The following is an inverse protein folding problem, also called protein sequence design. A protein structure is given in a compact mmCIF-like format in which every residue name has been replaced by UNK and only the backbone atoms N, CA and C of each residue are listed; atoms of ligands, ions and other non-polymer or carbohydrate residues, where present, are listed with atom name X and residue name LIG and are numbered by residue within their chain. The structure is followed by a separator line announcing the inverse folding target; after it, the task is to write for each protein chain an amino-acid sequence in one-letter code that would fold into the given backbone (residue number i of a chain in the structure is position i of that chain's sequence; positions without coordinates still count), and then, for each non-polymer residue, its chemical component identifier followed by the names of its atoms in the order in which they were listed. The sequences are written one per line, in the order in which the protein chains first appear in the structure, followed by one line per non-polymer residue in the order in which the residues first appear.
data_IF_911772634888
#
_entry.id   IF_911772634888
#
_cell.length_a   1.000
_cell.length_b   1.000
_cell.length_c   1.000
_cell.angle_alpha   90.00
_cell.angle_beta   90.00
_cell.angle_gamma   90.00
#
_symmetry.space_group_name_H-M   'P 1'
#
loop_
_entity.id
_entity.type
_entity.pdbx_description
1 polymer ?
#
# COMPACT_ATOMS: atom_id res chain seq x y z
N UNK A 1 -7.80 25.63 -9.36
CA UNK A 1 -6.61 24.49 -8.79
C UNK A 1 -7.00 23.03 -8.75
N UNK A 2 -6.73 22.49 -10.30
CA UNK A 2 -7.01 20.98 -9.65
C UNK A 2 -6.08 20.52 -8.52
N UNK A 3 -7.05 20.22 -7.45
CA UNK A 3 -5.85 19.16 -6.02
C UNK A 3 -5.00 18.10 -6.69
N UNK A 4 -4.17 18.28 -6.88
CA UNK A 4 -2.95 17.07 -7.21
C UNK A 4 -3.24 16.04 -6.11
N UNK A 5 -3.61 14.54 -6.32
CA UNK A 5 -4.46 13.87 -5.32
C UNK A 5 -3.03 13.06 -5.51
N UNK A 6 -2.48 12.17 -4.77
CA UNK A 6 -1.58 12.08 -3.91
C UNK A 6 -1.37 10.69 -3.06
N UNK A 7 -0.45 9.60 -3.83
CA UNK A 7 -0.57 8.29 -2.99
C UNK A 7 0.55 7.66 -2.77
N UNK A 8 0.60 7.23 -1.65
CA UNK A 8 2.05 6.38 -1.52
C UNK A 8 2.26 5.08 -1.57
N UNK A 9 3.03 4.19 -2.16
CA UNK A 9 3.45 3.10 -2.29
C UNK A 9 4.32 2.27 -1.03
N UNK A 10 4.32 1.48 -1.11
CA UNK A 10 5.38 1.12 0.27
C UNK A 10 5.30 -0.21 0.27
N UNK A 11 6.66 -1.07 0.04
CA UNK A 11 7.50 -2.43 0.00
C UNK A 11 7.55 -3.45 1.54
N UNK A 12 6.97 -3.96 2.07
CA UNK A 12 7.16 -4.47 3.20
C UNK A 12 7.83 -5.45 3.75
N UNK A 13 7.97 -6.52 2.50
CA UNK A 13 9.14 -7.55 2.60
C UNK A 13 10.41 -7.76 3.46
N UNK A 14 11.33 -6.70 3.76
CA UNK A 14 12.59 -6.38 4.25
C UNK A 14 12.30 -5.34 5.48
N UNK A 15 11.05 -4.92 6.17
CA UNK A 15 11.02 -4.06 7.30
C UNK A 15 10.65 -5.02 8.12
N UNK A 16 10.54 -4.78 9.56
CA UNK A 16 9.89 -4.63 10.76
C UNK A 16 9.01 -4.28 10.91
N UNK A 17 7.74 -4.29 11.90
CA UNK A 17 6.61 -3.52 11.95
C UNK A 17 6.87 -2.26 12.33
N UNK A 18 8.26 -1.75 13.26
CA UNK A 18 8.68 -0.69 13.73
C UNK A 18 9.24 0.38 12.70
N UNK A 19 10.06 -0.01 12.01
CA UNK A 19 10.37 0.67 10.50
C UNK A 19 9.46 1.20 10.35
N UNK A 20 8.07 -0.04 9.43
CA UNK A 20 7.06 -0.08 8.85
C UNK A 20 5.99 1.63 9.31
N UNK A 21 6.17 1.30 10.72
CA UNK A 21 5.29 2.54 11.62
C UNK A 21 5.95 3.79 11.30
N UNK A 22 7.12 3.71 11.89
CA UNK A 22 7.93 5.18 11.46
C UNK A 22 7.50 5.82 10.44
N UNK A 23 7.70 5.08 9.24
CA UNK A 23 7.40 5.01 7.66
C UNK A 23 6.25 5.72 7.67
N UNK A 24 5.25 5.26 7.87
CA UNK A 24 3.59 5.72 7.85
C UNK A 24 3.54 6.67 8.74
N UNK A 25 4.57 6.93 10.15
CA UNK A 25 4.32 8.51 10.73
C UNK A 25 4.77 9.90 10.10
N UNK A 26 6.12 9.19 9.72
CA UNK A 26 6.94 10.58 8.82
C UNK A 26 6.17 10.93 7.47
N UNK A 27 5.21 10.14 7.02
CA UNK A 27 4.24 10.46 5.84
C UNK A 27 3.27 10.82 6.36
N UNK A 28 2.50 10.87 7.33
CA UNK A 28 1.37 11.38 8.07
C UNK A 28 0.03 10.59 7.36
N UNK A 29 0.71 8.78 7.29
CA UNK A 29 -0.09 7.87 6.45
C UNK A 29 -1.50 7.89 7.30
N UNK A 30 -2.54 7.90 6.68
CA UNK A 30 -4.12 7.99 7.94
C UNK A 30 -4.58 6.38 7.05
N UNK A 31 -4.63 6.17 6.52
CA UNK A 31 -4.84 4.39 6.05
C UNK A 31 -4.18 3.75 5.08
N UNK A 32 -3.89 2.30 5.31
CA UNK A 32 -3.13 1.38 4.92
C UNK A 32 -3.81 0.84 3.74
N UNK A 33 -3.93 0.41 2.72
CA UNK A 33 -4.32 0.24 1.18
C UNK A 33 -3.35 -1.47 1.57
N UNK A 34 -4.10 -2.56 1.74
CA UNK A 34 -3.82 -3.71 1.33
C UNK A 34 -4.40 -4.18 0.01
N UNK A 35 -3.23 -4.50 -1.13
CA UNK A 35 -3.66 -4.88 -2.12
C UNK A 35 -3.04 -6.27 -2.76
N UNK A 36 -2.90 -7.51 -1.52
CA UNK A 36 -2.03 -8.47 -1.71
C UNK A 36 -3.52 -9.31 -1.80
N UNK A 37 -3.67 -10.34 -3.21
CA UNK A 37 -4.70 -11.32 -3.07
C UNK A 37 -4.77 -11.85 -1.49
N UNK A 38 -3.54 -12.41 -1.12
CA UNK A 38 -4.52 -13.07 0.04
C UNK A 38 -2.88 -12.64 1.35
N UNK A 39 -3.72 -11.48 1.89
CA UNK A 39 -2.92 -10.69 3.02
C UNK A 39 -2.40 -11.73 4.46
N UNK A 40 -1.42 -12.86 3.79
CA UNK A 40 -0.66 -13.40 4.47
C UNK A 40 0.68 -12.85 4.37
N UNK A 41 1.97 -13.50 5.34
CA UNK A 41 3.10 -13.25 5.39
C UNK A 41 3.44 -14.09 6.35
N UNK A 42 5.00 -14.46 5.88
CA UNK A 42 6.36 -15.03 6.79
C UNK A 42 6.74 -13.78 7.95
N UNK A 43 5.89 -12.68 7.83
CA UNK A 43 6.72 -12.12 9.07
C UNK A 43 5.38 -11.81 9.85
N UNK A 44 5.03 -12.30 10.73
CA UNK A 44 3.39 -12.40 11.61
C UNK A 44 2.83 -11.17 11.84
N UNK A 45 3.50 -9.92 11.73
CA UNK A 45 2.94 -8.73 12.26
C UNK A 45 2.50 -7.94 10.67
N UNK A 46 2.77 -8.52 9.62
CA UNK A 46 2.42 -8.84 8.15
C UNK A 46 0.85 -9.43 8.27
N UNK A 47 0.49 -10.07 8.59
CA UNK A 47 -0.61 -10.81 8.60
C UNK A 47 -2.29 -10.49 8.67
N UNK A 48 -3.01 -10.31 7.94
CA UNK A 48 -4.18 -9.19 8.06
C UNK A 48 -4.87 -8.70 9.29
N UNK A 49 -4.45 -9.74 10.39
CA UNK A 49 -5.74 -9.82 11.43
C UNK A 49 -4.69 -8.78 12.68
N UNK A 50 -3.31 -9.17 12.68
CA UNK A 50 -2.40 -8.70 13.71
C UNK A 50 -2.08 -7.77 12.93
N UNK A 51 -2.12 -6.97 11.56
CA UNK A 51 -2.06 -5.70 10.71
C UNK A 51 -2.52 -4.97 10.95
N UNK A 52 -3.96 -5.23 11.07
CA UNK A 52 -5.11 -4.14 11.27
C UNK A 52 -5.43 -3.78 12.90
N UNK A 53 -4.76 -4.74 13.32
CA UNK A 53 -5.21 -4.46 15.40
C UNK A 53 -3.81 -3.62 15.43
N UNK A 54 -2.84 -3.70 15.45
CA UNK A 54 -1.48 -3.13 15.30
C UNK A 54 -1.86 -1.56 14.78
N UNK A 55 -2.12 -1.48 13.79
CA UNK A 55 -2.43 -0.29 13.05
C UNK A 55 -3.57 0.76 13.62
N UNK A 56 -4.41 -0.45 14.34
CA UNK A 56 -5.47 0.46 14.88
C UNK A 56 -5.19 1.35 16.17
N UNK A 57 -4.44 0.50 16.69
CA UNK A 57 -3.56 1.19 18.09
C UNK A 57 -3.10 2.20 17.79
N UNK A 58 -2.38 2.69 16.54
CA UNK A 58 -1.93 3.75 16.29
C UNK A 58 -3.11 5.14 15.66
N UNK A 59 -4.07 4.53 15.63
CA UNK A 59 -4.84 5.46 14.93
C UNK A 59 -4.92 4.85 13.21
N UNK A 60 -4.36 4.40 12.95
CA UNK A 60 -4.00 4.17 11.47
C UNK A 60 -5.49 3.17 10.51
N UNK A 61 -6.20 3.48 9.76
CA UNK A 61 -7.03 2.65 9.36
C UNK A 61 -6.48 1.86 8.40
N UNK A 62 -6.86 0.92 8.11
CA UNK A 62 -6.80 -0.81 7.77
C UNK A 62 -7.95 -1.03 6.36
N UNK A 63 -7.92 -1.13 5.04
CA UNK A 63 -8.38 -1.31 4.05
C UNK A 63 -7.96 -2.60 3.47
N UNK A 64 -8.49 -3.40 3.08
CA UNK A 64 -8.12 -4.76 2.07
C UNK A 64 -8.74 -5.45 0.68
N UNK A 65 -8.34 -4.65 -0.29
CA UNK A 65 -8.86 -4.69 -1.94
C UNK A 65 -8.09 -5.51 -2.59
N UNK A 66 -8.78 -6.95 -2.31
CA UNK A 66 -8.55 -8.00 -3.25
C UNK A 66 -8.72 -7.72 -4.59
N UNK A 67 -9.57 -6.97 -5.05
CA UNK A 67 -10.30 -6.78 -5.97
C UNK A 67 -8.72 -6.53 -7.41
N UNK A 68 -7.75 -6.04 -6.04
CA UNK A 68 -6.16 -5.21 -7.16
C UNK A 68 -5.13 -6.60 -6.49
N UNK A 69 -5.17 -7.52 -6.20
CA UNK A 69 -4.34 -8.68 -5.63
C UNK A 69 -3.82 -9.32 -7.32
N UNK A 70 -2.44 -9.27 -6.98
CA UNK A 70 -1.31 -9.57 -7.94
C UNK A 70 -1.15 -11.68 -8.39
N UNK A 71 -2.22 -12.13 -7.38
CA UNK A 71 -1.56 -13.75 -7.70
C UNK A 71 -2.57 -14.05 -8.56
N UNK A 72 -2.00 -13.67 -10.15
CA UNK A 72 -2.96 -14.03 -11.20
C UNK A 72 -2.18 -14.13 -12.30
N UNK A 73 -2.63 -15.13 -13.22
CA UNK A 73 -2.54 -15.23 -14.61
C UNK A 73 -2.51 -14.09 -15.32
N UNK A 74 -1.71 -13.31 -15.60
CA UNK A 74 -1.71 -12.10 -16.78
C UNK A 74 -2.16 -10.64 -16.17
N UNK A 75 -1.45 -10.43 -15.16
CA UNK A 75 -2.47 -8.93 -14.56
C UNK A 75 -3.16 -7.77 -15.67
N UNK A 76 -2.48 -7.39 -17.23
CA UNK A 76 -2.43 -6.82 -17.88
C UNK A 76 -3.71 -6.96 -18.42
N UNK A 77 -4.79 -8.01 -18.22
CA UNK A 77 -5.64 -8.55 -18.71
C UNK A 77 -6.99 -8.81 -17.67
N UNK A 78 -6.58 -8.78 -16.38
CA UNK A 78 -6.92 -8.37 -15.29
C UNK A 78 -7.53 -6.86 -15.28
N UNK A 79 -6.54 -5.71 -15.58
CA UNK A 79 -6.65 -4.38 -15.84
C UNK A 79 -8.03 -4.20 -16.40
N UNK A 80 -8.47 -4.86 -16.94
CA UNK A 80 -9.12 -4.78 -18.08
C UNK A 80 -11.13 -4.78 -17.14
N UNK A 81 -10.55 -5.81 -16.50
CA UNK A 81 -11.59 -6.50 -16.28
C UNK A 81 -12.45 -5.72 -14.94
N UNK A 82 -13.74 -5.90 -14.59
CA UNK A 82 -14.92 -4.85 -14.03
C UNK A 82 -14.17 -5.22 -12.21
N UNK A 83 -13.72 -5.87 -11.75
CA UNK A 83 -13.64 -6.54 -10.95
C UNK A 83 -12.25 -5.37 -10.31
N UNK A 84 -11.13 -5.75 -11.10
CA UNK A 84 -9.93 -3.87 -11.34
C UNK A 84 -10.64 -3.00 -11.12
N UNK A 85 -11.31 -2.71 -11.80
CA UNK A 85 -12.19 -1.36 -12.36
C UNK A 85 -13.00 -0.54 -10.78
N UNK A 86 -13.78 -1.77 -9.97
CA UNK A 86 -13.97 -1.67 -9.05
C UNK A 86 -13.02 -1.45 -7.32
N UNK A 87 -12.02 -2.09 -7.59
CA UNK A 87 -10.98 -2.26 -6.84
C UNK A 87 -9.91 -0.57 -6.91
N UNK A 88 -10.15 -0.52 -8.26
CA UNK A 88 -9.44 0.97 -8.16
C UNK A 88 -10.64 2.08 -7.70
N UNK A 89 -11.77 2.25 -7.95
CA UNK A 89 -12.66 2.91 -7.35
C UNK A 89 -12.69 3.23 -5.68
N UNK A 90 -12.81 1.72 -5.40
CA UNK A 90 -12.35 1.65 -4.05
C UNK A 90 -11.04 2.30 -3.43
N UNK A 91 -10.10 2.23 -3.93
CA UNK A 91 -8.81 2.35 -3.70
C UNK A 91 -8.72 3.74 -3.64
N UNK A 92 -9.29 4.97 -5.02
CA UNK A 92 -9.23 6.42 -4.88
C UNK A 92 -10.51 6.83 -4.26
N UNK A 93 -11.46 6.25 -4.08
CA UNK A 93 -12.63 6.84 -2.28
C UNK A 93 -12.00 7.17 -1.57
N UNK A 94 -10.85 5.92 -1.12
CA UNK A 94 -10.48 6.40 0.31
C UNK A 94 -8.59 7.18 -0.19
N UNK A 95 -8.11 7.29 -1.10
CA UNK A 95 -7.38 8.09 -0.75
C UNK A 95 -7.79 9.66 -0.93
N UNK A 96 -8.74 9.97 -1.95
CA UNK A 96 -9.13 11.02 -1.71
C UNK A 96 -9.66 11.53 -0.04
N UNK A 97 -10.12 10.73 0.27
CA UNK A 97 -10.70 11.18 2.06
C UNK A 97 -9.33 11.07 3.20
N UNK A 98 -8.01 10.38 2.58
CA UNK A 98 -7.43 10.15 3.60
C UNK A 98 -5.53 9.87 3.00
N UNK A 99 -5.04 10.79 3.48
CA UNK A 99 -3.36 10.20 3.27
C UNK A 99 -3.08 8.86 2.73
N UNK A 100 -3.13 8.43 2.09
CA UNK A 100 -3.55 6.65 1.85
C UNK A 100 -1.84 5.93 1.46
N UNK A 101 -1.83 4.84 1.37
CA UNK A 101 -0.18 4.04 1.10
C UNK A 101 -0.64 2.75 0.65
N UNK A 102 -0.44 2.55 -0.33
CA UNK A 102 -0.73 1.26 -0.92
C UNK A 102 0.52 0.49 -0.49
N UNK A 103 -0.04 -0.92 0.12
CA UNK A 103 1.11 -1.75 0.14
C UNK A 103 1.27 -3.45 -0.43
N UNK A 104 2.25 -4.11 -0.15
CA UNK A 104 2.31 -5.56 -0.90
C UNK A 104 3.68 -6.50 -0.36
N UNK A 105 3.72 -7.22 -0.57
CA UNK A 105 4.88 -8.05 0.29
C UNK A 105 6.10 -7.54 -0.61
N UNK A 106 6.17 -7.47 -1.94
CA UNK A 106 7.53 -7.31 -2.69
C UNK A 106 7.95 -6.10 -2.25
N UNK A 107 9.35 -5.71 -2.36
CA UNK A 107 10.01 -4.41 -2.02
C UNK A 107 9.95 -3.82 -2.78
N UNK A 108 10.45 -4.25 -4.36
CA UNK A 108 10.24 -3.48 -5.71
C UNK A 108 9.33 -3.29 -6.33
N UNK A 109 8.35 -2.51 -6.46
CA UNK A 109 7.71 -1.79 -7.55
C UNK A 109 7.48 -2.27 -8.83
N UNK A 110 8.77 -2.09 -9.60
CA UNK A 110 8.82 -2.92 -10.63
C UNK A 110 8.53 -4.03 -10.91
N UNK A 111 8.99 -4.51 -9.85
CA UNK A 111 8.50 -6.31 -9.56
C UNK A 111 7.02 -6.64 -9.62
N UNK A 112 6.08 -5.92 -9.15
CA UNK A 112 5.32 -6.54 -8.57
C UNK A 112 3.95 -6.08 -8.70
N UNK A 113 2.79 -6.50 -8.87
CA UNK A 113 1.58 -5.84 -9.45
C UNK A 113 1.39 -4.13 -9.23
N UNK A 114 1.68 -3.92 -8.09
CA UNK A 114 1.76 -2.35 -7.56
C UNK A 114 2.08 -1.40 -9.07
N UNK A 115 3.11 -1.81 -9.80
CA UNK A 115 3.30 -0.55 -11.07
C UNK A 115 2.33 -0.91 -11.94
N UNK A 116 1.13 -1.52 -12.16
CA UNK A 116 0.15 -1.37 -12.69
C UNK A 116 -1.11 -0.37 -12.42
N UNK A 117 -0.91 -0.66 -10.98
CA UNK A 117 -1.88 0.62 -9.98
C UNK A 117 -1.19 1.72 -10.27
N UNK A 118 -0.21 1.73 -9.62
CA UNK A 118 0.51 3.04 -9.77
C UNK A 118 0.63 3.52 -11.34
N UNK A 119 0.52 2.86 -12.59
CA UNK A 119 0.36 3.43 -13.63
C UNK A 119 -0.71 3.62 -14.23
N UNK A 120 -1.93 3.20 -13.26
CA UNK A 120 -3.19 3.36 -13.70
C UNK A 120 -3.79 4.14 -12.92
N UNK A 121 -3.10 5.31 -11.60
CA UNK A 121 -3.48 6.04 -10.97
C UNK A 121 -2.56 7.46 -11.43
N UNK A 122 -1.41 7.34 -11.79
CA UNK A 122 -0.48 7.83 -13.06
C UNK A 122 -1.39 8.52 -13.90
N UNK A 123 -2.12 7.39 -14.60
CA UNK A 123 -2.76 8.09 -16.20
C UNK A 123 -3.97 9.19 -15.87
N UNK A 124 -4.60 9.12 -14.56
CA UNK A 124 -5.61 9.30 -13.88
C UNK A 124 -5.00 10.87 -13.06
N UNK A 125 -4.15 11.08 -13.43
CA UNK A 125 -3.38 12.70 -12.82
C UNK A 125 -2.89 12.32 -11.55
N UNK A 126 -2.61 11.01 -10.72
CA UNK A 126 -2.47 11.54 -9.44
C UNK A 126 -0.99 11.33 -9.20
N UNK A 127 -0.38 11.95 -8.02
CA UNK A 127 0.73 12.04 -7.84
C UNK A 127 0.82 10.51 -7.28
N UNK A 128 2.09 9.62 -7.54
CA UNK A 128 2.07 8.41 -7.29
C UNK A 128 3.46 8.45 -6.73
N UNK A 129 3.87 8.87 -5.27
CA UNK A 129 5.04 8.52 -4.24
C UNK A 129 5.13 6.94 -3.95
N UNK A 130 6.60 6.43 -4.57
CA UNK A 130 7.05 4.91 -4.10
C UNK A 130 8.13 5.33 -2.61
N UNK A 131 7.74 4.75 -2.26
CA UNK A 131 8.26 4.86 -0.55
C UNK A 131 9.51 3.94 -0.55
N UNK A 132 10.73 4.58 -0.40
CA UNK A 132 12.14 3.50 -0.28
C UNK A 132 12.64 3.52 1.19
N UNK A 133 12.46 2.00 1.90
CA UNK A 133 13.35 2.31 3.06
C UNK A 133 13.95 2.35 3.39
N UNK A 134 14.62 4.02 3.79
CA UNK A 134 15.57 4.70 4.24
C UNK A 134 16.02 3.01 5.01
N UNK A 135 17.12 2.18 5.51
CA UNK A 135 17.59 1.81 6.56
C UNK A 135 17.55 2.69 7.58
N UNK A 136 16.71 2.71 8.68
CA UNK A 136 16.83 3.92 9.91
C UNK A 136 18.54 3.45 10.45
N UNK A 137 19.32 4.04 10.04
CA UNK A 137 20.46 3.48 11.17
C UNK A 137 19.56 3.54 12.52
N UNK A 138 19.87 2.14 13.04
CA UNK A 138 19.31 2.27 14.30
C UNK A 138 19.99 3.04 15.44
N UNK A 139 18.97 4.56 15.74
CA UNK A 139 20.18 5.22 16.85
C UNK A 139 19.54 4.32 17.80
N UNK A 140 20.48 3.92 18.85
CA UNK A 140 20.93 3.10 20.22
C UNK A 140 20.27 4.35 20.82
N UNK A 141 18.74 4.78 21.34
CA UNK A 141 18.29 5.61 22.52
C UNK A 141 18.62 4.64 23.61
N UNK A 142 19.38 4.10 24.49
CA UNK A 142 19.79 4.06 25.87
C UNK A 142 20.04 5.68 26.25
#
# INVERSE_FOLDING_TARGET
MSKEMKIYTLGYGRLSFEDFLEILKEKEIKIVIDVRRFPTSKIPDFCKERLSEKLKEFGIAYAHIEELGGFRGGYERHMKSEEFKKGMRKLKKLAERKTSVIICVEENPAWCHRRYIAKELKREGWEVIHIKPRRLARSKSH
#
